data_IF_277058683068
#
_entry.id   IF_277058683068
#
_cell.length_a   1.000
_cell.length_b   1.000
_cell.length_c   1.000
_cell.angle_alpha   90.00
_cell.angle_beta   90.00
_cell.angle_gamma   90.00
#
_symmetry.space_group_name_H-M   'P 1'
#
loop_
_entity.id
_entity.type
_entity.pdbx_description
1 polymer ?
#
# COMPACT_ATOMS: atom_id res chain seq x y z
N UNK A 1 13.60 14.73 70.01
CA UNK A 1 12.67 15.60 69.36
C UNK A 1 12.67 15.40 68.02
N UNK A 2 12.00 15.63 67.15
CA UNK A 2 11.63 15.24 65.50
C UNK A 2 12.66 14.92 64.64
N UNK A 3 11.37 13.41 64.28
CA UNK A 3 11.22 13.30 62.75
C UNK A 3 11.86 14.07 61.72
N UNK A 4 12.55 13.70 60.66
CA UNK A 4 11.79 14.15 59.40
C UNK A 4 12.85 12.89 58.57
N UNK A 5 11.45 11.62 57.71
CA UNK A 5 11.65 10.87 57.35
C UNK A 5 12.07 11.45 55.38
N UNK A 6 12.93 11.20 54.62
CA UNK A 6 13.23 11.38 53.19
C UNK A 6 13.48 10.37 52.78
N UNK A 7 12.61 10.14 52.32
CA UNK A 7 12.58 8.71 51.36
C UNK A 7 13.47 9.22 49.76
N UNK A 8 14.32 9.12 49.47
CA UNK A 8 14.85 9.75 48.07
C UNK A 8 14.14 8.48 47.40
N UNK A 9 13.08 8.14 46.93
CA UNK A 9 13.11 7.79 45.33
C UNK A 9 13.29 8.40 44.45
N UNK A 10 14.75 7.49 44.20
CA UNK A 10 15.83 8.26 42.92
C UNK A 10 15.16 7.44 41.45
N UNK A 11 14.53 8.44 41.38
CA UNK A 11 13.42 7.66 39.67
C UNK A 11 14.54 7.79 38.85
N UNK A 12 13.96 6.22 37.75
CA UNK A 12 14.95 5.76 37.13
C UNK A 12 14.80 6.63 35.93
N UNK A 13 16.21 6.42 35.73
CA UNK A 13 16.72 7.13 34.68
C UNK A 13 17.09 5.93 33.82
N UNK A 14 16.54 5.26 32.95
CA UNK A 14 16.91 4.29 31.71
C UNK A 14 17.55 5.19 30.71
N UNK A 15 18.66 5.59 30.83
CA UNK A 15 19.88 6.26 29.93
C UNK A 15 19.51 5.64 28.20
N UNK A 16 18.48 5.44 27.08
CA UNK A 16 18.11 5.02 26.71
C UNK A 16 17.34 5.78 24.82
N UNK A 17 17.97 7.11 25.13
CA UNK A 17 17.94 8.24 23.44
C UNK A 17 19.17 7.23 22.79
N UNK A 18 19.15 6.25 22.43
CA UNK A 18 19.98 6.20 20.85
C UNK A 18 18.77 7.50 20.15
N UNK A 19 19.06 8.51 19.40
CA UNK A 19 18.97 9.41 18.76
C UNK A 19 19.06 8.66 17.28
N UNK A 20 18.03 7.56 16.86
CA UNK A 20 18.24 7.80 15.66
C UNK A 20 17.76 9.12 15.02
N UNK A 21 19.04 9.42 13.77
CA UNK A 21 19.06 10.68 13.35
C UNK A 21 17.83 9.93 11.76
N UNK A 22 16.77 10.55 12.04
CA UNK A 22 15.64 10.36 11.50
C UNK A 22 15.63 11.22 10.10
N UNK A 23 16.30 10.52 9.04
CA UNK A 23 16.77 10.66 7.89
C UNK A 23 15.69 10.10 7.05
N UNK A 24 14.78 9.01 7.88
CA UNK A 24 13.84 8.97 7.24
C UNK A 24 12.92 9.40 8.67
N UNK A 25 12.11 10.24 7.69
CA UNK A 25 10.41 11.42 8.57
C UNK A 25 9.65 10.15 8.99
N UNK A 26 9.29 10.57 9.86
CA UNK A 26 7.89 10.42 11.13
C UNK A 26 6.57 10.36 9.64
N UNK A 27 6.30 9.35 9.16
CA UNK A 27 5.72 9.31 8.41
C UNK A 27 5.48 8.11 7.05
N UNK A 28 6.73 7.93 6.11
CA UNK A 28 6.78 6.63 5.65
C UNK A 28 7.06 5.58 5.79
N UNK A 29 6.65 4.39 6.18
CA UNK A 29 7.05 3.05 6.74
C UNK A 29 6.75 2.87 5.25
N UNK A 30 7.26 2.63 3.83
CA UNK A 30 7.26 2.06 3.07
C UNK A 30 7.67 0.66 2.77
N UNK A 31 7.01 -0.37 3.05
CA UNK A 31 7.00 -1.94 2.99
C UNK A 31 8.37 -2.04 1.88
N UNK A 32 8.78 -1.41 1.34
CA UNK A 32 10.20 -1.51 -0.17
C UNK A 32 11.26 0.00 -0.24
N UNK A 33 12.05 -0.41 -0.25
CA UNK A 33 13.40 1.06 -0.64
C UNK A 33 12.74 2.05 -1.80
N UNK A 34 12.07 3.28 -2.17
CA UNK A 34 11.87 3.41 -3.79
C UNK A 34 12.87 2.88 -4.83
N UNK A 35 13.70 2.53 -4.93
CA UNK A 35 14.35 1.99 -5.51
C UNK A 35 13.80 0.78 -6.45
N UNK A 36 12.47 0.31 -4.93
CA UNK A 36 11.74 -0.77 -5.75
C UNK A 36 10.61 -0.60 -6.08
N UNK A 37 10.20 0.64 -5.37
CA UNK A 37 9.02 1.39 -6.49
C UNK A 37 9.04 1.50 -7.81
N UNK A 38 8.34 0.91 -8.67
CA UNK A 38 8.45 1.21 -9.70
C UNK A 38 7.78 2.30 -10.28
N UNK A 39 7.64 3.44 -11.04
CA UNK A 39 6.82 4.53 -11.04
C UNK A 39 5.55 3.86 -12.05
N UNK A 40 4.65 2.59 -11.54
CA UNK A 40 3.25 2.57 -11.77
C UNK A 40 2.43 3.25 -12.08
N UNK A 41 1.74 4.08 -12.93
CA UNK A 41 0.86 5.04 -13.06
C UNK A 41 -0.19 4.68 -12.19
N UNK A 42 -0.28 3.44 -11.90
CA UNK A 42 -0.98 2.94 -10.85
C UNK A 42 -1.13 2.22 -9.60
N UNK A 43 -1.17 2.54 -8.83
CA UNK A 43 -1.41 1.99 -6.68
C UNK A 43 -1.60 0.73 -6.69
N UNK A 44 -1.63 0.25 -5.67
CA UNK A 44 -2.13 -1.30 -5.41
C UNK A 44 -3.60 -1.16 -5.81
N UNK A 45 -4.27 -0.25 -4.44
CA UNK A 45 -5.58 0.05 -4.17
C UNK A 45 -6.72 -0.19 -5.83
N UNK A 46 -6.02 0.96 -6.58
CA UNK A 46 -6.53 1.11 -8.24
C UNK A 46 -6.23 -0.89 -8.97
N UNK A 47 -5.28 -1.21 -8.66
CA UNK A 47 -4.78 -2.47 -9.40
C UNK A 47 -5.81 -3.49 -8.73
N UNK A 48 -6.36 -3.20 -7.33
CA UNK A 48 -7.44 -4.07 -6.77
C UNK A 48 -8.98 -4.22 -6.97
N UNK A 49 -8.68 -2.93 -7.33
CA UNK A 49 -10.23 -2.36 -7.64
C UNK A 49 -10.56 -2.97 -9.25
N UNK A 50 -9.58 -2.30 -10.29
CA UNK A 50 -9.30 -2.45 -11.62
C UNK A 50 -9.40 -4.57 -11.87
N UNK A 51 -9.05 -5.27 -10.87
CA UNK A 51 -8.93 -6.99 -11.21
C UNK A 51 -10.57 -7.60 -10.64
N UNK A 52 -11.26 -6.85 -10.21
CA UNK A 52 -12.28 -6.57 -9.04
C UNK A 52 -13.35 -6.23 -9.82
N UNK A 53 -13.30 -5.14 -10.66
CA UNK A 53 -14.19 -4.75 -12.02
C UNK A 53 -14.14 -5.82 -13.36
N UNK A 54 -12.95 -5.90 -13.36
CA UNK A 54 -12.88 -7.30 -14.50
C UNK A 54 -13.62 -8.48 -14.62
N UNK A 55 -13.40 -8.62 -13.45
CA UNK A 55 -14.50 -10.59 -12.96
C UNK A 55 -15.61 -10.09 -12.61
N UNK A 56 -15.92 -8.69 -12.65
CA UNK A 56 -17.64 -8.29 -12.74
C UNK A 56 -17.97 -8.39 -14.06
N UNK A 57 -17.17 -7.91 -14.66
CA UNK A 57 -17.58 -7.83 -16.06
C UNK A 57 -18.24 -8.92 -16.62
N UNK A 58 -17.06 -9.84 -16.77
CA UNK A 58 -16.83 -11.35 -16.88
C UNK A 58 -18.01 -11.90 -16.56
N UNK A 59 -18.62 -12.38 -14.94
CA UNK A 59 -19.17 -12.65 -14.77
C UNK A 59 -20.93 -12.26 -15.10
N UNK A 60 -20.94 -11.24 -15.80
CA UNK A 60 -22.45 -10.36 -16.06
C UNK A 60 -22.81 -10.84 -17.01
N UNK A 61 -21.20 -11.27 -18.06
CA UNK A 61 -21.84 -11.93 -19.21
C UNK A 61 -21.34 -13.60 -19.35
N UNK A 62 -21.77 -14.20 -18.03
CA UNK A 62 -21.61 -15.55 -18.22
C UNK A 62 -20.50 -16.29 -18.28
N UNK A 63 -19.65 -15.70 -17.88
CA UNK A 63 -17.85 -16.34 -19.04
C UNK A 63 -18.06 -17.02 -16.94
N UNK A 64 -17.69 -19.02 -17.31
CA UNK A 64 -17.42 -19.51 -16.51
C UNK A 64 -16.23 -19.13 -15.94
N UNK A 65 -16.58 -19.89 -14.16
CA UNK A 65 -15.45 -19.44 -13.40
C UNK A 65 -15.18 -17.84 -13.01
N UNK A 66 -16.48 -17.28 -13.09
CA UNK A 66 -16.00 -15.73 -12.88
C UNK A 66 -17.21 -15.18 -11.81
N UNK A 67 -16.90 -13.98 -10.69
CA UNK A 67 -17.99 -13.53 -9.95
C UNK A 67 -17.76 -12.41 -10.10
N UNK A 68 -19.21 -11.69 -9.73
CA UNK A 68 -19.02 -10.63 -9.69
C UNK A 68 -18.52 -9.91 -7.98
N UNK A 69 -17.65 -9.33 -7.88
CA UNK A 69 -16.33 -8.84 -6.86
C UNK A 69 -16.89 -7.16 -6.76
N UNK A 70 -17.21 -6.66 -5.69
CA UNK A 70 -17.45 -5.13 -5.48
C UNK A 70 -17.25 -5.28 -3.93
N UNK A 71 -16.12 -4.79 -3.17
CA UNK A 71 -15.60 -4.77 -2.26
C UNK A 71 -16.31 -3.48 -1.20
N UNK A 72 -17.44 -4.20 -0.48
CA UNK A 72 -18.03 -3.03 0.12
C UNK A 72 -17.44 -1.87 0.74
N UNK A 73 -16.20 -2.44 1.87
CA UNK A 73 -15.03 -1.75 2.48
C UNK A 73 -14.33 -0.20 1.76
N UNK A 74 -14.56 -0.32 0.42
CA UNK A 74 -13.82 0.32 0.00
C UNK A 74 -14.70 1.01 -1.38
N UNK A 75 -16.00 0.07 -1.69
CA UNK A 75 -17.28 0.79 -2.25
C UNK A 75 -17.44 2.24 -1.71
N UNK A 76 -17.43 3.48 -2.82
CA UNK A 76 -17.88 4.53 -2.16
C UNK A 76 -16.59 5.12 -0.97
N UNK A 77 -15.76 4.84 -0.94
CA UNK A 77 -14.71 5.56 0.35
C UNK A 77 -13.32 5.55 -0.27
N UNK A 78 -12.91 4.80 -0.92
CA UNK A 78 -11.43 4.92 -1.68
C UNK A 78 -11.90 4.97 -3.35
N UNK A 79 -11.71 6.34 -3.55
CA UNK A 79 -11.89 7.06 -4.84
C UNK A 79 -10.79 6.21 -5.90
N UNK A 80 -9.82 5.68 -5.54
CA UNK A 80 -8.61 5.03 -6.41
C UNK A 80 -8.88 3.49 -6.70
N UNK A 81 -9.93 2.58 -5.43
CA UNK A 81 -10.14 1.46 -5.92
C UNK A 81 -11.95 1.73 -6.86
N UNK A 82 -12.72 2.85 -6.34
CA UNK A 82 -13.45 2.58 -7.75
C UNK A 82 -13.56 2.86 -9.15
N UNK A 83 -12.61 4.20 -9.10
CA UNK A 83 -11.93 4.27 -10.34
C UNK A 83 -11.08 3.30 -11.29
N UNK A 84 -11.01 2.47 -10.16
CA UNK A 84 -10.48 0.96 -10.97
C UNK A 84 -10.98 0.13 -11.48
N UNK A 85 -12.30 0.20 -10.19
CA UNK A 85 -13.30 -1.16 -10.58
C UNK A 85 -14.09 -0.68 -11.76
N UNK A 86 -14.63 1.01 -12.15
CA UNK A 86 -14.81 1.23 -13.28
C UNK A 86 -14.35 1.01 -14.52
N UNK A 87 -12.77 0.97 -14.29
CA UNK A 87 -11.88 1.16 -15.50
C UNK A 87 -11.74 -0.70 -16.01
N UNK A 88 -11.47 -1.36 -15.02
CA UNK A 88 -11.33 -2.82 -14.95
C UNK A 88 -12.82 -3.43 -15.62
N UNK A 89 -14.21 -2.91 -15.18
CA UNK A 89 -15.25 -2.88 -15.96
C UNK A 89 -15.78 -2.74 -17.54
N UNK A 90 -14.71 -1.90 -17.52
CA UNK A 90 -15.23 -1.32 -18.61
C UNK A 90 -14.26 -2.12 -19.92
N UNK A 91 -13.10 -2.34 -19.54
CA UNK A 91 -11.86 -3.26 -20.13
C UNK A 91 -12.28 -4.35 -20.21
N UNK A 92 -12.81 -5.23 -19.59
CA UNK A 92 -13.64 -6.41 -19.98
C UNK A 92 -15.23 -6.85 -20.17
N UNK A 93 -15.63 -6.02 -21.09
CA UNK A 93 -17.02 -5.66 -21.03
C UNK A 93 -17.62 -6.37 -22.37
N UNK A 94 -16.48 -6.31 -23.20
CA UNK A 94 -16.05 -7.49 -24.49
C UNK A 94 -16.16 -8.58 -23.86
N UNK A 95 -16.48 -9.07 -22.66
CA UNK A 95 -16.30 -11.00 -22.49
C UNK A 95 -14.31 -11.44 -22.49
N UNK A 96 -13.50 -10.51 -22.75
CA UNK A 96 -12.14 -11.06 -22.92
C UNK A 96 -11.72 -10.35 -21.37
N UNK A 97 -10.69 -11.42 -20.59
CA UNK A 97 -10.33 -11.07 -19.51
C UNK A 97 -9.01 -10.10 -19.66
N UNK A 98 -8.84 -9.15 -19.19
CA UNK A 98 -7.66 -7.67 -19.12
C UNK A 98 -7.30 -8.14 -18.03
N UNK A 99 -5.77 -8.49 -18.31
CA UNK A 99 -5.22 -8.05 -16.83
C UNK A 99 -4.50 -6.60 -17.23
N UNK A 100 -4.26 -6.07 -15.70
CA UNK A 100 -3.45 -5.00 -15.56
C UNK A 100 -2.25 -5.66 -15.61
N UNK A 101 -0.99 -5.05 -15.97
CA UNK A 101 0.81 -5.48 -15.62
C UNK A 101 0.65 -4.82 -14.63
N UNK A 102 1.00 -5.92 -13.45
CA UNK A 102 1.15 -5.63 -11.84
C UNK A 102 2.76 -5.49 -12.40
N UNK A 103 3.42 -3.93 -11.41
CA UNK A 103 4.59 -4.22 -11.99
C UNK A 103 5.55 -4.60 -12.03
N UNK A 104 6.41 -4.69 -13.26
CA UNK A 104 7.51 -5.94 -13.49
C UNK A 104 8.31 -5.68 -12.55
N UNK A 105 8.66 -6.70 -11.62
CA UNK A 105 9.71 -6.93 -11.03
C UNK A 105 10.69 -7.01 -11.86
N UNK A 106 11.43 -6.19 -12.34
CA UNK A 106 12.96 -6.11 -13.14
C UNK A 106 13.68 -7.58 -12.58
N UNK A 107 13.76 -8.12 -13.75
CA UNK A 107 15.17 -9.11 -13.14
C UNK A 107 16.38 -8.39 -12.71
N UNK A 108 16.86 -8.12 -11.83
CA UNK A 108 17.97 -7.70 -11.21
C UNK A 108 18.27 -6.82 -10.41
N UNK A 109 19.34 -6.57 -9.32
CA UNK A 109 19.41 -5.63 -8.68
C UNK A 109 18.70 -4.11 -8.98
N UNK A 110 18.28 -3.57 -8.10
CA UNK A 110 17.93 -1.99 -8.58
C UNK A 110 19.49 -1.52 -8.92
N UNK A 111 19.22 -0.70 -9.82
CA UNK A 111 19.75 0.86 -9.81
C UNK A 111 19.79 1.62 -8.98
N UNK A 112 20.23 1.62 -7.85
CA UNK A 112 20.22 3.15 -7.18
C UNK A 112 20.89 3.98 -8.00
N UNK A 113 20.47 5.21 -8.83
CA UNK A 113 20.37 6.33 -9.30
C UNK A 113 20.51 7.29 -8.09
N UNK A 114 21.96 7.78 -8.17
CA UNK A 114 22.47 8.67 -7.14
C UNK A 114 21.24 9.61 -7.19
N UNK A 115 20.46 10.09 -7.41
CA UNK A 115 20.07 10.92 -7.61
C UNK A 115 18.63 11.09 -6.44
N UNK A 116 18.73 9.39 -5.98
CA UNK A 116 17.62 9.43 -5.18
C UNK A 116 18.19 9.00 -3.65
N UNK A 117 18.98 9.85 -3.45
CA UNK A 117 19.86 10.21 -2.00
C UNK A 117 19.51 11.39 -1.31
N UNK A 118 18.09 11.35 -1.06
CA UNK A 118 17.99 12.49 0.55
C UNK A 118 16.50 12.23 1.31
#
# INVERSE_FOLDING_TARGET
MKKLSVLLIGAWGLAGCSSMDSEYGVGEYTLFPKAYVNEAPYDSIYHFGFNQGCESALSLKGVVDTEYMKDIALNNSDTRYNEGWDDGKTACDDGQRRLMESSHILAGEPKVDAENTY
#
